data_IF_974936983353
#
_entry.id   IF_974936983353
#
_cell.length_a   1.000
_cell.length_b   1.000
_cell.length_c   1.000
_cell.angle_alpha   90.00
_cell.angle_beta   90.00
_cell.angle_gamma   90.00
#
_symmetry.space_group_name_H-M   'P 1'
#
loop_
_entity.id
_entity.type
_entity.pdbx_description
1 polymer ?
#
# COMPACT_ATOMS: atom_id res chain seq x y z
N UNK A 1 16.10 -6.94 15.20
CA UNK A 1 16.12 -7.58 14.63
C UNK A 1 14.70 -8.08 13.44
N UNK A 2 14.49 -7.89 12.26
CA UNK A 2 13.30 -7.37 11.95
C UNK A 2 12.68 -9.22 12.24
N UNK A 3 11.03 -9.57 12.08
CA UNK A 3 10.44 -10.86 11.99
C UNK A 3 10.70 -11.22 11.06
N UNK A 4 10.45 -12.68 10.86
CA UNK A 4 11.11 -13.42 9.76
C UNK A 4 10.20 -13.64 8.94
N UNK A 5 8.75 -13.01 9.11
CA UNK A 5 7.90 -13.14 7.80
C UNK A 5 7.83 -11.51 7.80
N UNK A 6 8.08 -10.46 8.01
CA UNK A 6 8.41 -9.28 7.23
C UNK A 6 9.97 -9.29 6.78
N UNK A 7 9.70 -9.79 5.56
CA UNK A 7 11.19 -9.49 5.11
C UNK A 7 11.45 -9.07 3.60
N UNK A 8 10.17 -8.82 3.27
CA UNK A 8 9.92 -7.84 1.43
C UNK A 8 10.56 -6.82 1.37
N UNK A 9 10.60 -6.56 0.38
CA UNK A 9 10.40 -4.72 0.12
C UNK A 9 9.68 -4.38 -0.64
N UNK A 10 9.22 -3.50 -0.64
CA UNK A 10 8.34 -2.58 -1.64
C UNK A 10 9.61 -1.47 -2.53
N UNK A 11 8.71 -0.89 -3.41
CA UNK A 11 8.90 0.34 -3.80
C UNK A 11 7.83 1.24 -4.01
N UNK A 12 8.26 2.56 -3.20
CA UNK A 12 6.96 3.38 -3.41
C UNK A 12 7.27 4.60 -3.99
N UNK A 13 6.55 4.91 -4.80
CA UNK A 13 6.46 6.43 -5.81
C UNK A 13 5.11 6.98 -5.29
N UNK A 14 5.47 8.15 -4.95
CA UNK A 14 4.79 9.69 -4.59
C UNK A 14 5.23 10.30 -5.33
N UNK A 15 3.99 10.51 -5.67
CA UNK A 15 3.71 11.97 -7.25
C UNK A 15 3.66 13.11 -6.51
N UNK A 16 4.23 14.28 -6.32
CA UNK A 16 3.70 15.93 -6.28
C UNK A 16 2.73 16.14 -6.38
N UNK A 17 1.89 16.81 -5.57
CA UNK A 17 0.18 17.77 -5.88
C UNK A 17 0.77 18.89 -6.32
N UNK A 18 0.16 19.10 -8.12
CA UNK A 18 0.59 20.05 -8.39
C UNK A 18 -0.96 20.40 -9.09
N UNK A 19 -0.98 22.32 -9.79
CA UNK A 19 -2.51 22.62 -9.67
C UNK A 19 -2.47 22.73 -11.01
N UNK A 20 -3.34 22.35 -11.56
CA UNK A 20 -3.69 23.17 -13.24
C UNK A 20 -4.91 23.22 -13.52
N UNK A 21 -5.28 24.56 -14.01
CA UNK A 21 -6.74 25.31 -14.16
C UNK A 21 -7.32 25.03 -12.65
N UNK A 22 -6.87 25.49 -11.49
CA UNK A 22 -7.35 25.36 -10.76
C UNK A 22 -7.89 24.18 -10.08
N UNK A 23 -7.46 23.05 -10.23
CA UNK A 23 -7.38 21.71 -9.98
C UNK A 23 -6.11 21.05 -9.67
N UNK A 24 -6.48 20.24 -8.68
CA UNK A 24 -5.03 19.97 -8.38
C UNK A 24 -5.17 18.19 -8.82
N UNK A 25 -3.92 18.12 -8.93
CA UNK A 25 -3.34 16.58 -9.67
C UNK A 25 -2.73 16.33 -8.95
N UNK A 26 -2.08 14.62 -9.34
CA UNK A 26 -1.05 14.18 -8.87
C UNK A 26 -0.03 13.95 -10.19
N UNK A 27 1.13 14.46 -10.22
CA UNK A 27 1.98 14.83 -11.24
C UNK A 27 3.12 13.27 -11.22
N UNK A 28 2.60 12.35 -11.48
CA UNK A 28 3.12 11.25 -11.66
C UNK A 28 4.34 11.24 -12.89
N UNK A 29 4.68 12.42 -13.62
CA UNK A 29 5.60 12.24 -14.06
C UNK A 29 6.61 13.01 -13.42
N UNK A 30 7.03 13.23 -12.45
CA UNK A 30 7.84 14.00 -11.55
C UNK A 30 8.03 13.21 -10.27
N UNK A 31 7.36 12.27 -10.18
CA UNK A 31 7.25 11.19 -9.06
C UNK A 31 8.53 10.70 -8.52
N UNK A 32 8.88 10.45 -7.36
CA UNK A 32 10.37 10.56 -6.36
C UNK A 32 9.94 8.41 -6.19
N UNK A 33 10.54 7.74 -6.10
CA UNK A 33 10.78 6.51 -5.54
C UNK A 33 11.69 6.33 -4.41
N UNK A 34 11.24 5.86 -3.28
CA UNK A 34 12.16 5.30 -2.36
C UNK A 34 11.69 4.12 -2.08
N UNK A 35 12.51 2.90 -1.22
CA UNK A 35 12.76 1.92 -0.94
C UNK A 35 11.82 1.68 0.13
N UNK A 36 10.75 0.60 0.86
CA UNK A 36 10.48 0.59 2.11
C UNK A 36 10.88 -1.08 2.00
N UNK A 37 11.95 -0.91 3.34
CA UNK A 37 12.14 -2.71 3.53
C UNK A 37 11.59 -3.12 4.53
N UNK A 38 11.64 -4.71 4.65
CA UNK A 38 11.04 -5.57 6.40
C UNK A 38 9.17 -5.08 6.57
N UNK A 39 8.59 -5.37 5.42
CA UNK A 39 7.49 -5.29 4.86
C UNK A 39 6.93 -6.72 4.61
N UNK A 40 5.84 -6.83 4.96
CA UNK A 40 4.73 -8.17 4.51
C UNK A 40 3.73 -7.99 3.64
N UNK A 41 3.59 -8.17 2.76
CA UNK A 41 2.21 -8.08 1.80
C UNK A 41 1.42 -9.65 1.73
N UNK A 42 0.14 -9.63 2.28
CA UNK A 42 -0.65 -10.48 2.87
C UNK A 42 -1.47 -10.28 1.44
N UNK A 43 -2.04 -11.33 0.67
CA UNK A 43 -3.35 -11.47 0.32
C UNK A 43 -4.50 -11.15 0.89
N UNK A 44 -5.41 -10.60 0.14
CA UNK A 44 -6.84 -10.63 1.06
C UNK A 44 -7.87 -11.19 0.63
N UNK A 45 -8.34 -12.12 1.62
CA UNK A 45 -9.63 -13.10 0.51
C UNK A 45 -10.96 -12.27 0.29
N UNK A 46 -10.60 -11.72 -0.96
CA UNK A 46 -11.51 -10.54 -1.41
C UNK A 46 -13.55 -11.76 -1.99
N UNK A 47 -12.77 -12.75 -2.32
CA UNK A 47 -13.86 -13.92 -3.48
C UNK A 47 -15.07 -14.07 -2.66
N UNK A 48 -15.94 -13.46 -2.75
CA UNK A 48 -17.12 -14.05 -2.65
C UNK A 48 -17.90 -14.71 -3.23
N UNK A 49 -18.41 -15.68 -3.14
CA UNK A 49 -19.52 -16.54 -3.89
C UNK A 49 -20.87 -16.37 -3.38
N UNK A 50 -21.36 -15.61 -3.99
CA UNK A 50 -22.91 -14.47 -3.87
C UNK A 50 -23.81 -15.83 -5.01
N UNK A 51 -24.94 -16.49 -4.58
CA UNK A 51 -25.63 -16.98 -4.92
C UNK A 51 -25.08 -17.96 -6.21
N UNK A 52 -23.96 -18.84 -6.22
CA UNK A 52 -22.97 -19.66 -7.02
C UNK A 52 -22.37 -18.74 -8.30
N UNK A 53 -22.44 -17.06 -7.52
CA UNK A 53 -21.09 -16.41 -9.24
C UNK A 53 -19.92 -15.97 -8.03
N UNK A 54 -19.17 -15.60 -8.88
CA UNK A 54 -18.02 -14.96 -8.59
C UNK A 54 -18.14 -13.34 -9.07
N UNK A 55 -18.70 -12.89 -8.19
CA UNK A 55 -18.87 -11.42 -8.00
C UNK A 55 -16.92 -10.55 -7.70
N UNK A 56 -16.34 -9.87 -8.69
CA UNK A 56 -15.43 -9.21 -8.52
C UNK A 56 -14.16 -9.74 -7.99
N UNK A 57 -13.61 -10.12 -8.53
CA UNK A 57 -12.28 -10.39 -7.72
C UNK A 57 -11.30 -9.00 -7.86
N UNK A 58 -11.05 -7.95 -7.12
CA UNK A 58 -10.14 -7.37 -7.07
C UNK A 58 -9.17 -7.93 -6.13
N UNK A 59 -7.92 -7.30 -6.95
CA UNK A 59 -6.77 -8.05 -6.59
C UNK A 59 -6.35 -7.59 -5.54
N UNK A 60 -6.64 -6.93 -3.89
CA UNK A 60 -6.37 -6.46 -2.59
C UNK A 60 -5.14 -7.08 -2.21
N UNK A 61 -4.45 -6.66 -1.04
CA UNK A 61 -3.41 -6.95 -0.52
C UNK A 61 -3.79 -6.41 0.45
N UNK A 62 -2.90 -6.65 1.80
CA UNK A 62 -2.95 -6.07 2.51
C UNK A 62 -1.08 -5.76 3.09
N UNK A 63 -0.77 -4.78 2.91
CA UNK A 63 0.80 -3.96 3.28
C UNK A 63 0.82 -3.77 5.22
N UNK A 64 2.01 -4.69 5.37
CA UNK A 64 2.46 -4.27 7.02
C UNK A 64 3.84 -4.11 6.77
N UNK A 65 4.28 -3.07 7.78
CA UNK A 65 5.58 -2.06 7.87
C UNK A 65 5.67 -1.81 8.87
N UNK A 66 7.16 -1.28 9.29
CA UNK A 66 7.42 -0.85 10.32
C UNK A 66 6.29 0.61 10.97
N UNK A 67 6.64 0.41 11.78
CA UNK A 67 5.86 1.92 12.07
C UNK A 67 6.00 3.16 11.93
N UNK A 68 7.13 3.68 11.21
CA UNK A 68 7.97 4.49 11.01
C UNK A 68 7.77 4.34 9.58
N UNK A 69 7.84 3.28 8.60
CA UNK A 69 7.66 3.35 7.05
C UNK A 69 7.17 4.44 6.71
N UNK A 70 7.39 4.69 5.38
CA UNK A 70 6.91 5.98 5.19
C UNK A 70 6.33 6.18 3.54
N UNK A 71 4.81 5.59 3.55
CA UNK A 71 3.80 5.33 2.91
C UNK A 71 2.65 5.92 3.29
N UNK A 72 2.12 6.95 2.25
CA UNK A 72 1.22 7.30 2.19
C UNK A 72 -0.24 7.03 1.17
N UNK A 73 -1.24 7.55 2.09
CA UNK A 73 -2.49 7.90 1.15
C UNK A 73 -2.47 8.21 -0.30
N UNK A 74 -2.54 7.28 -1.40
CA UNK A 74 -2.55 7.82 -2.53
C UNK A 74 -1.20 7.62 -3.54
N UNK A 75 -0.58 7.07 -2.95
CA UNK A 75 0.99 6.65 -3.24
C UNK A 75 0.68 5.19 -3.74
N UNK A 76 2.03 4.83 -4.82
CA UNK A 76 1.91 3.63 -5.70
C UNK A 76 3.04 2.86 -5.35
N UNK A 77 2.58 1.39 -5.43
CA UNK A 77 3.44 0.87 -4.05
C UNK A 77 3.95 -0.57 -5.71
N UNK A 78 5.32 -0.70 -5.59
CA UNK A 78 5.71 -2.01 -6.67
C UNK A 78 6.20 -2.77 -5.49
N UNK A 79 5.42 -4.39 -5.85
CA UNK A 79 6.21 -5.30 -5.13
C UNK A 79 5.67 -6.22 -6.60
N UNK A 80 7.33 -7.34 -6.46
CA UNK A 80 7.28 -8.04 -7.43
C UNK A 80 7.36 -8.04 -8.60
N UNK A 81 7.19 -7.10 -9.26
CA UNK A 81 6.85 -6.53 -10.51
C UNK A 81 5.83 -6.32 -10.56
N UNK A 82 4.56 -6.16 -10.11
CA UNK A 82 3.29 -5.32 -9.88
C UNK A 82 3.38 -4.01 -9.32
N UNK A 83 2.29 -3.49 -10.03
CA UNK A 83 2.03 -1.74 -9.42
C UNK A 83 0.98 -2.15 -8.31
N UNK A 84 0.73 -1.32 -7.77
CA UNK A 84 -0.51 -1.38 -6.92
C UNK A 84 -0.58 0.33 -6.38
N UNK A 85 -1.71 0.40 -6.24
CA UNK A 85 -2.40 1.75 -5.41
C UNK A 85 -2.27 1.67 -3.95
N UNK A 86 -2.12 2.71 -3.13
CA UNK A 86 -2.80 2.93 -2.01
C UNK A 86 -4.18 2.71 -2.02
N UNK A 87 -5.05 2.24 -1.05
CA UNK A 87 -6.24 2.63 -1.47
C UNK A 87 -6.82 3.05 -0.15
N UNK A 88 -7.53 3.92 0.06
CA UNK A 88 -7.74 4.31 1.79
C UNK A 88 -6.60 5.36 2.58
N UNK A 89 -6.96 5.21 3.91
CA UNK A 89 -5.86 6.16 4.66
C UNK A 89 -4.64 4.60 5.14
N UNK A 90 -3.34 5.06 5.23
CA UNK A 90 -2.82 4.54 6.02
C UNK A 90 -2.78 4.47 7.29
N UNK A 91 -3.02 3.25 8.21
CA UNK A 91 -2.47 3.61 9.66
C UNK A 91 -1.52 3.40 10.69
N UNK A 92 -1.12 3.92 10.84
CA UNK A 92 -0.30 3.88 12.06
C UNK A 92 -0.42 3.50 13.42
N UNK A 93 -0.33 2.26 14.14
CA UNK A 93 -0.74 1.69 15.23
C UNK A 93 0.04 0.85 15.97
N UNK A 94 -0.03 1.77 17.54
CA UNK A 94 1.03 1.60 18.42
C UNK A 94 0.26 1.28 19.34
N UNK A 95 0.77 -0.90 20.06
CA UNK A 95 -0.01 -0.83 20.81
C UNK A 95 0.38 -0.10 22.27
N UNK A 96 -1.04 -0.52 23.27
CA UNK A 96 -0.68 0.03 24.66
C UNK A 96 0.29 0.27 25.23
N UNK A 97 1.46 -1.41 25.12
CA UNK A 97 2.73 -1.10 25.85
C UNK A 97 3.89 -0.72 24.91
N UNK A 98 3.28 -0.38 23.94
CA UNK A 98 4.36 0.57 22.96
C UNK A 98 5.72 -0.65 21.99
N UNK A 99 5.43 -2.06 22.33
CA UNK A 99 5.98 -2.89 22.12
C UNK A 99 5.81 -3.32 20.83
N UNK A 100 4.42 -3.24 20.31
CA UNK A 100 4.58 -3.86 19.11
C UNK A 100 3.31 -2.03 17.95
N UNK A 101 4.46 -1.86 16.86
CA UNK A 101 3.96 -0.79 16.37
C UNK A 101 3.88 -1.00 15.10
N UNK A 102 2.90 -0.75 13.93
CA UNK A 102 3.17 -1.09 13.17
C UNK A 102 2.20 0.26 11.58
N UNK A 103 3.26 -0.11 10.31
CA UNK A 103 2.19 0.98 9.34
C UNK A 103 1.15 -0.65 8.63
N UNK A 104 0.20 -0.22 8.02
CA UNK A 104 -1.13 -0.69 7.35
C UNK A 104 -1.41 0.01 6.47
N UNK A 105 -1.57 -0.59 5.33
CA UNK A 105 -2.33 0.03 4.33
C UNK A 105 -3.22 -1.05 3.50
N UNK A 106 -3.74 -0.83 2.68
CA UNK A 106 -4.97 -1.53 2.24
C UNK A 106 -4.15 -1.24 0.20
N UNK A 107 -3.77 -2.26 -0.61
CA UNK A 107 -3.26 -2.02 -1.82
C UNK A 107 -4.09 -2.75 -2.58
N UNK A 108 -4.24 -1.87 -3.49
CA UNK A 108 -5.42 -2.53 -4.98
C UNK A 108 -4.35 -2.47 -6.59
N UNK A 109 -4.68 -3.16 -6.65
CA UNK A 109 -3.25 -3.57 -8.14
C UNK A 109 -3.91 -2.61 -8.84
N UNK A 110 -2.82 -1.75 -9.54
CA UNK A 110 -3.08 -0.97 -10.50
C UNK A 110 -3.03 -1.39 -12.02
N UNK A 111 -3.90 -0.74 -12.77
CA UNK A 111 -4.61 -1.73 -14.33
C UNK A 111 -4.18 -0.09 -15.02
N UNK A 112 -3.63 0.42 -14.95
CA UNK A 112 -3.43 1.94 -15.89
C UNK A 112 -3.48 1.60 -16.88
#
# INVERSE_FOLDING_TARGET
>A
MPLSFMKDSVTVHRAPLAIKNGMEYRDWDNASAHSVSNVQVVAQSTSRDFEGRVTQVSDRRTLRARYEADIQAGDRVEWHGDLYEVDGEVFQTVSPTGRISSTRCTLVRWEG
#
